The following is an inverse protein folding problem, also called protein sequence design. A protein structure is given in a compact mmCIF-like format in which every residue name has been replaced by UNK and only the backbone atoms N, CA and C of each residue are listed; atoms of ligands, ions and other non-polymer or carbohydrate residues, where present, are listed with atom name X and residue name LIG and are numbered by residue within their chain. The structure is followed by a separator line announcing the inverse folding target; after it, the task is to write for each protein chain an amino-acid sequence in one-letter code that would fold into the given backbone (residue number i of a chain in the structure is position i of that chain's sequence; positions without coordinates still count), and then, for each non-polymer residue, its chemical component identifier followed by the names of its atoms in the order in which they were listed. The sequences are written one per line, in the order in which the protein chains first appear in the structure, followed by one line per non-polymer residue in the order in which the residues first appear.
data_IF_522523817916
#
_entry.id   IF_522523817916
#
_cell.length_a   1.000
_cell.length_b   1.000
_cell.length_c   1.000
_cell.angle_alpha   90.00
_cell.angle_beta   90.00
_cell.angle_gamma   90.00
#
_symmetry.space_group_name_H-M   'P 1'
#
loop_
_entity.id
_entity.type
_entity.pdbx_description
1 polymer ?
#
# COMPACT_ATOMS: atom_id res chain seq x y z
N UNK A 1 -28.32 -22.49 -2.95
CA UNK A 1 -27.90 -22.95 -1.40
C UNK A 1 -27.38 -23.72 -0.90
N UNK A 2 -28.21 -24.98 -0.62
CA UNK A 2 -27.92 -25.73 0.02
C UNK A 2 -26.98 -26.91 -1.09
N UNK A 3 -26.54 -26.62 -1.92
CA UNK A 3 -25.21 -27.35 -2.75
C UNK A 3 -23.81 -26.43 -2.31
N UNK A 4 -23.98 -25.24 -2.30
CA UNK A 4 -22.40 -24.44 -2.20
C UNK A 4 -22.25 -24.92 -0.58
N UNK A 5 -22.86 -24.66 0.12
CA UNK A 5 -22.94 -25.27 1.87
C UNK A 5 -22.34 -26.64 2.03
N UNK A 6 -22.54 -27.46 1.20
CA UNK A 6 -22.27 -28.79 1.09
C UNK A 6 -20.75 -29.18 0.83
N UNK A 7 -20.66 -28.34 -0.52
CA UNK A 7 -19.31 -27.98 -1.15
C UNK A 7 -18.05 -26.86 -0.11
N UNK A 8 -18.50 -26.39 0.57
CA UNK A 8 -17.49 -25.89 1.99
C UNK A 8 -17.14 -26.83 2.94
N UNK A 9 -18.73 -27.73 3.34
CA UNK A 9 -18.70 -28.45 4.38
C UNK A 9 -17.06 -29.96 4.23
N UNK A 10 -17.30 -29.97 2.75
CA UNK A 10 -16.96 -31.07 2.31
C UNK A 10 -14.80 -30.82 2.29
N UNK A 11 -14.87 -29.18 2.22
CA UNK A 11 -13.61 -28.45 2.25
C UNK A 11 -13.51 -28.33 3.05
N UNK A 12 -14.10 -27.97 4.05
CA UNK A 12 -13.49 -27.61 5.66
C UNK A 12 -13.35 -28.84 6.80
N UNK A 13 -14.04 -29.82 6.78
CA UNK A 13 -13.87 -31.50 7.19
C UNK A 13 -12.61 -31.93 6.84
N UNK A 14 -11.97 -31.85 5.49
CA UNK A 14 -10.84 -32.22 5.30
C UNK A 14 -9.60 -31.65 5.99
N UNK A 15 -9.32 -32.74 7.00
CA UNK A 15 -7.83 -32.51 7.64
C UNK A 15 -6.80 -31.77 7.09
N UNK A 16 -6.56 -32.23 6.10
CA UNK A 16 -5.27 -32.43 5.21
C UNK A 16 -5.42 -31.01 4.45
N UNK A 17 -6.66 -30.31 3.97
CA UNK A 17 -6.71 -29.25 3.73
C UNK A 17 -6.54 -27.81 4.58
N UNK A 18 -7.43 -28.04 5.55
CA UNK A 18 -6.81 -26.99 6.80
C UNK A 18 -5.05 -27.37 7.43
N UNK A 19 -4.58 -28.44 7.24
CA UNK A 19 -3.43 -27.95 7.54
C UNK A 19 -2.73 -27.34 6.87
N UNK A 20 -2.62 -27.67 5.51
CA UNK A 20 -2.56 -26.83 4.26
C UNK A 20 -2.63 -25.43 4.53
N UNK A 21 -3.31 -24.89 4.64
CA UNK A 21 -4.32 -23.83 4.57
C UNK A 21 -3.35 -23.11 5.88
N UNK A 22 -3.54 -23.80 6.82
CA UNK A 22 -2.70 -23.09 7.80
C UNK A 22 -0.87 -22.69 7.73
N UNK A 23 -0.64 -23.77 6.90
CA UNK A 23 0.79 -24.24 6.84
C UNK A 23 1.39 -22.80 5.91
N UNK A 24 0.34 -22.77 4.63
CA UNK A 24 0.55 -21.72 3.69
C UNK A 24 0.43 -20.17 4.55
N UNK A 25 -0.75 -19.82 5.10
CA UNK A 25 -0.73 -19.15 5.95
C UNK A 25 0.49 -18.68 7.19
N UNK A 26 0.94 -19.34 7.59
CA UNK A 26 2.05 -19.27 8.75
C UNK A 26 3.13 -18.83 7.77
N UNK A 27 3.67 -19.96 6.55
CA UNK A 27 4.51 -19.07 5.42
C UNK A 27 4.65 -18.19 4.91
N UNK A 28 3.62 -17.42 4.48
CA UNK A 28 3.19 -16.38 3.83
C UNK A 28 3.65 -15.41 5.09
N UNK A 29 3.23 -15.66 6.24
CA UNK A 29 3.54 -14.72 7.46
C UNK A 29 4.95 -14.59 8.04
N UNK A 30 5.50 -15.71 7.96
CA UNK A 30 7.01 -15.68 8.06
C UNK A 30 7.57 -14.65 6.31
N UNK A 31 7.62 -15.06 5.14
CA UNK A 31 7.86 -14.61 4.19
C UNK A 31 7.76 -12.78 4.64
N UNK A 32 6.73 -12.62 5.06
CA UNK A 32 6.33 -11.27 5.22
C UNK A 32 7.37 -10.56 5.84
N UNK A 33 7.69 -11.00 7.23
CA UNK A 33 8.23 -10.71 8.39
C UNK A 33 10.06 -10.71 7.71
N UNK A 34 10.29 -11.61 7.15
CA UNK A 34 11.69 -11.20 6.47
C UNK A 34 12.07 -10.84 5.60
N UNK A 35 11.07 -10.56 4.36
CA UNK A 35 11.56 -9.85 3.11
C UNK A 35 11.08 -8.15 3.87
N UNK A 36 10.03 -8.16 4.91
CA UNK A 36 9.89 -6.59 5.01
C UNK A 36 10.44 -5.76 6.28
N UNK A 37 11.11 -6.82 7.09
CA UNK A 37 12.02 -6.36 8.11
C UNK A 37 13.27 -6.45 7.95
N UNK A 38 13.92 -7.20 6.46
CA UNK A 38 15.39 -6.89 5.86
C UNK A 38 15.29 -5.24 5.04
N UNK A 39 13.92 -5.24 4.68
CA UNK A 39 14.29 -3.75 4.13
C UNK A 39 13.70 -2.50 4.76
N UNK A 40 13.32 -2.55 6.22
CA UNK A 40 12.75 -2.12 7.11
C UNK A 40 14.24 -1.57 7.53
N UNK A 41 15.05 -2.73 8.32
CA UNK A 41 16.05 -2.89 8.92
C UNK A 41 16.98 -1.95 8.20
N UNK A 42 17.60 -2.08 6.70
CA UNK A 42 18.07 -1.39 5.87
C UNK A 42 17.89 -0.11 5.94
N UNK A 43 16.89 0.30 5.97
CA UNK A 43 16.36 1.73 5.47
C UNK A 43 16.91 3.03 6.62
N UNK A 44 16.86 3.93 5.72
CA UNK A 44 17.31 5.27 6.61
C UNK A 44 16.43 5.31 7.81
N UNK A 45 15.41 5.54 8.03
CA UNK A 45 14.17 5.35 8.65
C UNK A 45 14.33 4.57 10.19
N UNK A 46 14.63 3.48 9.80
CA UNK A 46 14.75 2.42 11.03
C UNK A 46 15.63 2.33 11.78
N UNK A 47 17.09 3.39 11.04
CA UNK A 47 17.63 3.74 12.44
C UNK A 47 17.43 4.80 13.27
N UNK A 48 17.13 5.45 13.26
CA UNK A 48 16.18 6.93 13.96
C UNK A 48 14.93 6.72 13.57
N UNK A 49 13.98 5.90 14.45
CA UNK A 49 12.64 6.08 13.86
C UNK A 49 11.98 7.43 15.23
N UNK A 50 12.38 7.89 16.03
CA UNK A 50 12.23 8.80 16.79
C UNK A 50 12.35 9.97 16.18
N UNK A 51 13.40 10.76 15.58
CA UNK A 51 14.10 11.31 14.63
C UNK A 51 13.60 11.90 13.61
N UNK A 52 12.69 10.61 12.90
CA UNK A 52 12.19 10.76 11.61
C UNK A 52 10.06 11.37 12.65
N UNK A 53 9.97 10.46 13.28
CA UNK A 53 8.31 11.14 14.05
C UNK A 53 8.63 12.37 14.63
N UNK A 54 9.64 12.93 14.93
CA UNK A 54 9.57 14.06 15.35
C UNK A 54 9.85 15.10 14.74
N UNK A 55 10.70 14.93 13.20
CA UNK A 55 10.71 15.86 12.16
C UNK A 55 9.02 15.39 11.32
N UNK A 56 8.40 14.40 11.47
CA UNK A 56 7.11 14.73 10.71
C UNK A 56 6.08 15.61 12.16
N UNK A 57 5.68 15.60 12.98
CA UNK A 57 5.19 16.28 14.17
C UNK A 57 6.10 18.00 14.01
N UNK A 58 7.33 18.28 13.66
CA UNK A 58 7.51 19.70 13.85
C UNK A 58 6.97 20.15 11.86
N UNK A 59 6.74 19.60 10.96
CA UNK A 59 6.40 19.54 10.03
C UNK A 59 4.95 19.91 9.88
N UNK A 60 4.51 18.80 10.92
CA UNK A 60 3.07 19.47 10.59
C UNK A 60 2.50 20.25 11.37
N UNK A 61 3.12 20.79 12.73
CA UNK A 61 3.02 21.72 13.49
C UNK A 61 3.50 22.87 12.76
N UNK A 62 4.04 23.14 11.65
CA UNK A 62 4.58 24.24 10.50
C UNK A 62 3.39 24.83 10.11
N UNK A 63 3.52 26.13 10.18
CA UNK A 63 2.43 26.85 9.33
C UNK A 63 2.42 27.02 7.71
N UNK A 64 3.85 27.01 7.66
CA UNK A 64 4.03 26.45 5.75
C UNK A 64 5.55 25.20 6.32
N UNK A 65 5.00 23.95 5.78
CA UNK A 65 5.30 22.73 5.92
C UNK A 65 6.60 22.56 4.43
N UNK A 66 6.25 23.90 3.40
CA UNK A 66 7.31 23.49 2.65
C UNK A 66 8.42 24.76 3.03
N UNK A 67 8.32 26.01 3.68
CA UNK A 67 8.97 26.71 4.50
C UNK A 67 9.88 25.93 5.40
N UNK A 68 9.61 25.13 5.98
CA UNK A 68 10.04 23.86 7.10
C UNK A 68 10.94 23.21 6.23
N UNK A 69 10.46 22.49 5.31
CA UNK A 69 11.19 21.40 4.84
C UNK A 69 12.69 22.07 4.18
N UNK A 70 12.63 23.50 3.42
CA UNK A 70 13.60 23.73 2.62
C UNK A 70 14.48 25.03 3.43
N UNK A 71 14.53 25.05 4.74
CA UNK A 71 14.89 25.41 5.91
C UNK A 71 16.12 24.29 6.23
N UNK A 72 15.20 22.88 6.55
CA UNK A 72 15.72 21.80 7.16
C UNK A 72 16.65 21.39 5.89
N UNK A 73 16.29 20.83 4.86
CA UNK A 73 17.42 20.64 3.88
C UNK A 73 18.32 21.69 3.93
N UNK A 74 18.24 23.13 4.05
CA UNK A 74 19.60 23.32 3.50
C UNK A 74 20.49 23.82 5.43
N UNK A 75 20.08 23.02 6.27
CA UNK A 75 20.55 23.16 7.46
C UNK A 75 21.70 21.83 7.41
N UNK A 76 20.69 20.80 6.67
CA UNK A 76 21.74 19.04 6.33
C UNK A 76 22.80 19.33 5.41
N UNK A 77 22.03 20.38 4.13
CA UNK A 77 23.67 20.43 3.67
C UNK A 77 24.42 21.64 3.65
N UNK A 78 24.38 22.63 5.08
CA UNK A 78 25.65 23.36 5.61
C UNK A 78 26.37 22.46 6.82
N UNK A 79 25.61 21.31 6.98
CA UNK A 79 26.12 20.30 7.83
C UNK A 79 27.03 19.38 7.65
N UNK A 80 26.54 18.83 6.22
CA UNK A 80 27.43 18.07 5.12
C UNK A 80 28.85 18.99 4.16
N UNK A 81 28.46 20.16 4.09
CA UNK A 81 29.67 20.80 3.61
C UNK A 81 30.83 21.28 5.01
N UNK A 82 30.01 21.62 6.27
CA UNK A 82 31.36 21.35 7.62
C UNK A 82 31.91 20.14 7.96
N UNK A 83 31.09 19.17 7.80
CA UNK A 83 31.64 18.13 8.30
C UNK A 83 32.97 17.57 7.17
N UNK A 84 32.64 17.99 5.87
CA UNK A 84 34.07 17.39 4.91
C UNK A 84 35.17 19.15 4.78
N UNK A 85 35.17 19.62 5.56
CA UNK A 85 35.96 20.84 6.01
C UNK A 85 35.60 22.12 4.46
N UNK A 86 34.35 21.71 3.61
CA UNK A 86 33.80 22.79 2.68
C UNK A 86 33.91 24.43 3.18
N UNK A 87 34.03 24.89 2.11
CA UNK A 87 33.45 26.44 2.77
C UNK A 87 32.05 26.98 2.53
N UNK A 88 31.34 27.16 3.67
CA UNK A 88 30.02 27.13 4.25
C UNK A 88 30.00 28.86 4.59
N UNK A 89 30.70 29.68 4.26
CA UNK A 89 31.04 30.91 4.59
C UNK A 89 29.80 32.05 3.55
N UNK A 90 29.10 31.27 2.88
CA UNK A 90 28.46 31.97 2.14
C UNK A 90 27.08 31.66 2.89
N UNK A 91 26.72 30.84 3.20
CA UNK A 91 25.60 30.13 3.78
C UNK A 91 25.56 31.01 5.22
N UNK A 92 26.70 31.13 5.80
CA UNK A 92 27.01 31.88 6.95
C UNK A 92 26.56 33.32 6.81
N UNK A 93 26.78 33.82 5.90
CA UNK A 93 26.28 35.37 5.49
C UNK A 93 24.88 35.66 5.11
N UNK A 94 24.07 34.62 4.13
CA UNK A 94 22.69 34.05 3.66
C UNK A 94 21.67 33.68 5.13
N UNK A 95 22.15 32.79 5.70
CA UNK A 95 21.49 32.09 6.67
C UNK A 95 22.18 31.70 7.82
N UNK A 96 22.11 32.87 8.97
CA UNK A 96 23.24 32.68 9.88
C UNK A 96 22.56 31.39 10.98
N UNK A 97 21.65 31.68 11.32
CA UNK A 97 20.59 30.85 12.13
C UNK A 97 21.06 29.53 11.67
N UNK A 98 20.58 29.10 10.41
CA UNK A 98 20.85 27.54 10.04
C UNK A 98 22.21 27.39 10.24
N UNK A 99 23.27 27.72 10.11
CA UNK A 99 24.46 27.73 10.12
C UNK A 99 25.15 27.29 11.53
N UNK A 100 24.32 28.06 12.31
CA UNK A 100 24.51 27.81 14.14
C UNK A 100 24.20 26.43 14.78
N UNK A 101 22.90 26.33 13.65
CA UNK A 101 21.94 25.05 13.64
C UNK A 101 23.14 23.70 13.28
N UNK A 102 23.37 24.05 12.14
CA UNK A 102 24.13 23.01 11.61
C UNK A 102 25.40 22.70 11.74
N UNK A 103 26.67 24.23 12.38
CA UNK A 103 27.13 23.70 13.24
C UNK A 103 27.08 23.08 14.72
N UNK A 104 26.19 22.91 15.49
CA UNK A 104 25.69 22.19 16.45
C UNK A 104 25.50 20.94 16.16
N UNK A 105 25.00 20.95 15.22
CA UNK A 105 25.03 18.47 14.81
C UNK A 105 25.82 18.29 14.99
N UNK A 106 26.43 17.23 16.38
CA UNK A 106 27.56 16.26 16.01
C UNK A 106 26.91 15.19 15.28
N UNK A 107 26.69 15.15 14.32
CA UNK A 107 26.29 13.98 12.73
C UNK A 107 27.30 13.46 12.45
N UNK A 108 27.54 12.12 12.20
CA UNK A 108 28.71 11.73 10.95
C UNK A 108 28.58 11.59 9.68
N UNK A 109 28.76 10.96 8.82
CA UNK A 109 27.92 10.92 7.27
C UNK A 109 27.18 10.05 7.13
N UNK A 110 26.65 9.13 7.62
CA UNK A 110 25.71 7.93 7.67
C UNK A 110 24.31 8.40 8.41
N UNK A 111 24.18 9.49 9.56
CA UNK A 111 23.33 10.07 10.34
C UNK A 111 22.74 11.12 9.16
N UNK A 112 24.39 12.19 8.64
CA UNK A 112 23.55 13.10 7.85
C UNK A 112 22.52 12.80 6.37
N UNK A 113 23.05 11.47 5.97
CA UNK A 113 22.71 10.82 5.02
C UNK A 113 21.44 9.86 5.12
N UNK A 114 21.25 9.51 6.63
CA UNK A 114 20.00 9.07 7.04
C UNK A 114 18.88 10.10 7.17
N UNK A 115 19.33 11.60 7.99
CA UNK A 115 18.40 12.28 7.81
C UNK A 115 17.79 13.42 6.31
N UNK A 116 18.86 13.20 5.49
CA UNK A 116 18.20 13.55 4.26
C UNK A 116 17.57 12.40 3.48
N UNK A 117 17.61 11.04 3.65
CA UNK A 117 16.58 9.99 3.11
C UNK A 117 15.15 10.51 4.31
N UNK A 118 14.96 10.95 5.32
CA UNK A 118 13.93 10.99 5.74
C UNK A 118 13.44 12.19 5.78
N UNK A 119 14.16 13.34 5.00
CA UNK A 119 13.64 14.61 4.57
C UNK A 119 12.90 14.28 3.27
N UNK A 120 13.48 13.45 2.09
CA UNK A 120 12.95 13.20 0.67
C UNK A 120 11.96 12.41 0.88
N UNK A 121 11.69 11.86 1.84
CA UNK A 121 10.52 10.72 2.15
C UNK A 121 9.21 11.72 2.72
N UNK A 122 9.58 13.11 3.40
CA UNK A 122 8.66 14.22 4.03
C UNK A 122 8.13 14.70 2.58
N UNK A 123 9.49 15.31 1.52
CA UNK A 123 9.16 16.13 0.50
C UNK A 123 7.98 15.40 -0.69
N UNK A 124 8.29 13.90 -0.43
CA UNK A 124 7.51 13.30 -1.49
C UNK A 124 5.83 12.91 -0.80
N UNK A 125 6.08 13.19 0.00
CA UNK A 125 4.44 13.24 0.98
C UNK A 125 3.68 14.37 0.56
N UNK A 126 4.54 15.53 0.97
CA UNK A 126 4.11 16.71 1.24
C UNK A 126 3.79 17.15 -0.65
N UNK A 127 4.44 16.49 -1.41
CA UNK A 127 3.78 16.99 -3.02
C UNK A 127 2.74 15.85 -3.08
N UNK A 128 2.33 14.74 -2.60
CA UNK A 128 1.60 14.45 -2.64
C UNK A 128 -0.11 15.23 -1.76
N UNK A 129 0.15 15.31 -1.03
CA UNK A 129 -0.85 16.38 -0.59
C UNK A 129 -1.24 17.74 -0.83
N UNK A 130 0.05 18.13 -1.63
CA UNK A 130 -0.25 19.49 -2.17
C UNK A 130 -1.18 19.28 -3.61
N UNK A 131 -0.80 17.87 -4.46
CA UNK A 131 -1.83 17.65 -5.58
C UNK A 131 -3.08 16.94 -5.13
N UNK A 132 -3.21 16.70 -3.62
CA UNK A 132 -4.97 16.42 -3.09
C UNK A 132 -5.56 17.12 -3.03
N UNK A 133 -5.58 18.53 -3.05
CA UNK A 133 -6.90 18.74 -3.29
C UNK A 133 -7.03 19.41 -4.64
N UNK A 134 -6.23 19.59 -5.70
CA UNK A 134 -5.99 19.39 -6.87
C UNK A 134 -7.16 18.04 -7.51
N UNK A 135 -6.45 16.97 -7.15
CA UNK A 135 -7.22 16.20 -7.69
C UNK A 135 -8.78 16.17 -7.11
N UNK A 136 -9.13 16.19 -6.03
CA UNK A 136 -10.19 16.27 -5.61
C UNK A 136 -11.68 16.99 -6.20
N UNK A 137 -10.68 18.34 -6.38
CA UNK A 137 -11.74 19.19 -7.51
C UNK A 137 -11.83 19.14 -8.43
N UNK A 138 -10.19 18.19 -9.38
CA UNK A 138 -10.63 17.86 -10.43
C UNK A 138 -11.29 16.86 -10.87
N UNK A 139 -11.92 16.07 -9.76
CA UNK A 139 -12.93 15.09 -9.94
C UNK A 139 -13.71 14.65 -10.67
N UNK A 140 -15.01 15.88 -10.18
CA UNK A 140 -16.01 16.48 -11.27
C UNK A 140 -15.89 16.30 -12.85
N UNK A 141 -14.52 17.31 -12.99
CA UNK A 141 -14.54 17.38 -14.37
C UNK A 141 -13.59 16.59 -15.13
N UNK A 142 -12.46 15.66 -14.72
CA UNK A 142 -12.51 14.00 -15.25
C UNK A 142 -13.83 12.94 -15.66
N UNK A 143 -14.52 12.80 -14.18
CA UNK A 143 -15.91 11.76 -14.54
C UNK A 143 -16.45 12.13 -15.83
N UNK A 144 -16.56 14.00 -15.65
CA UNK A 144 -17.44 14.45 -17.19
C UNK A 144 -16.75 13.58 -18.59
N UNK A 145 -15.01 14.14 -18.85
CA UNK A 145 -14.21 13.57 -19.46
C UNK A 145 -14.68 12.29 -19.76
N UNK A 146 -14.25 11.26 -19.18
CA UNK A 146 -14.44 9.80 -19.22
C UNK A 146 -15.82 9.65 -19.69
N UNK A 147 -17.27 9.85 -19.80
CA UNK A 147 -18.34 9.84 -19.48
C UNK A 147 -18.45 9.89 -21.09
N UNK A 148 -17.35 10.90 -21.57
CA UNK A 148 -17.99 11.24 -22.84
C UNK A 148 -17.41 10.26 -24.14
N UNK A 149 -16.59 9.20 -23.53
CA UNK A 149 -15.68 8.29 -24.04
C UNK A 149 -16.91 7.20 -24.58
N UNK A 150 -17.06 7.02 -25.80
CA UNK A 150 -18.12 5.95 -26.38
C UNK A 150 -18.28 4.66 -25.31
N UNK A 151 -16.56 4.12 -24.89
CA UNK A 151 -16.75 2.78 -24.59
C UNK A 151 -17.35 2.93 -22.65
N UNK A 152 -17.55 4.19 -22.13
CA UNK A 152 -18.17 4.62 -20.85
C UNK A 152 -19.81 5.35 -21.21
N UNK A 153 -20.23 5.68 -22.31
CA UNK A 153 -21.53 6.39 -22.89
C UNK A 153 -22.49 5.59 -22.49
N UNK A 154 -22.08 3.97 -22.57
CA UNK A 154 -23.69 3.53 -22.30
C UNK A 154 -24.43 3.61 -20.62
N UNK A 155 -25.58 4.15 -20.53
CA UNK A 155 -26.39 4.58 -19.55
C UNK A 155 -26.57 3.37 -19.27
N UNK A 156 -26.64 2.97 -17.71
CA UNK A 156 -26.71 1.65 -17.36
C UNK A 156 -25.82 1.23 -17.06
N UNK A 157 -24.30 0.81 -17.69
CA UNK A 157 -23.41 0.48 -17.62
C UNK A 157 -22.99 0.27 -16.17
N UNK A 158 -22.19 -0.27 -15.64
CA UNK A 158 -21.49 -0.66 -14.39
C UNK A 158 -20.28 0.70 -14.49
N UNK A 159 -19.86 0.83 -15.18
CA UNK A 159 -18.47 2.10 -15.60
C UNK A 159 -19.37 3.24 -15.93
N UNK A 160 -20.74 3.03 -16.47
CA UNK A 160 -21.26 5.21 -16.62
C UNK A 160 -21.65 5.22 -14.88
N UNK A 161 -22.37 4.54 -14.07
CA UNK A 161 -22.61 4.50 -12.69
C UNK A 161 -21.61 4.80 -12.09
N UNK A 162 -20.45 4.13 -12.21
CA UNK A 162 -19.34 4.18 -11.10
C UNK A 162 -18.75 5.73 -11.36
N UNK A 163 -18.38 6.21 -12.73
CA UNK A 163 -17.74 7.32 -13.14
C UNK A 163 -18.84 8.48 -12.02
N UNK A 164 -20.30 8.10 -12.56
CA UNK A 164 -21.28 9.16 -11.88
C UNK A 164 -21.06 9.51 -10.58
N UNK A 165 -21.03 8.14 -9.89
CA UNK A 165 -20.98 8.22 -8.39
C UNK A 165 -19.81 8.67 -7.87
N UNK A 166 -18.35 8.49 -8.43
CA UNK A 166 -17.24 8.65 -7.83
C UNK A 166 -17.47 10.13 -7.34
N UNK A 167 -17.60 11.25 -8.19
CA UNK A 167 -17.75 12.70 -7.97
C UNK A 167 -18.27 13.13 -6.44
N UNK A 168 -19.15 12.29 -6.79
CA UNK A 168 -20.63 12.10 -5.56
C UNK A 168 -20.02 11.50 -4.11
N UNK A 169 -19.28 10.68 -4.01
CA UNK A 169 -18.68 10.37 -3.33
C UNK A 169 -17.28 10.85 -2.17
N UNK A 170 -16.88 11.09 -3.12
CA UNK A 170 -15.55 12.06 -2.98
C UNK A 170 -15.57 13.77 -2.20
N UNK A 171 -17.20 14.20 -3.11
CA UNK A 171 -17.08 15.47 -2.24
C UNK A 171 -17.54 15.73 -0.82
N UNK A 172 -17.87 14.39 -0.38
CA UNK A 172 -17.36 14.19 1.10
C UNK A 172 -16.18 14.59 2.17
N UNK A 173 -14.97 14.25 1.20
CA UNK A 173 -13.77 14.52 1.43
C UNK A 173 -13.01 15.43 0.95
N UNK A 174 -13.95 16.57 0.51
CA UNK A 174 -13.72 17.92 0.23
C UNK A 174 -12.89 18.68 1.19
N UNK A 175 -12.48 19.51 1.45
CA UNK A 175 -11.47 19.98 2.15
C UNK A 175 -10.84 19.03 3.82
N UNK A 176 -10.67 17.74 3.72
CA UNK A 176 -10.02 17.12 4.69
C UNK A 176 -8.95 17.48 3.56
N UNK A 177 -8.05 17.80 5.01
CA UNK A 177 -6.47 17.72 4.95
C UNK A 177 -5.73 17.41 5.29
N UNK A 178 -4.83 16.28 4.40
CA UNK A 178 -3.79 15.47 4.90
C UNK A 178 -2.91 15.65 5.28
N UNK A 179 -2.81 14.77 6.79
CA UNK A 179 -1.55 15.16 7.38
C UNK A 179 -0.33 14.19 7.14
N UNK A 180 0.73 14.30 7.30
CA UNK A 180 2.20 13.90 7.46
C UNK A 180 2.05 12.42 8.44
N UNK A 181 2.42 11.48 7.89
CA UNK A 181 2.79 10.41 8.49
C UNK A 181 3.67 9.14 8.66
N UNK A 182 4.09 7.98 9.45
CA UNK A 182 4.42 7.11 9.32
C UNK A 182 4.13 6.28 8.34
N UNK A 183 3.82 6.09 7.23
CA UNK A 183 3.30 5.49 6.51
C UNK A 183 4.18 3.86 5.70
N UNK A 184 5.23 3.96 6.38
CA UNK A 184 6.62 2.56 6.25
C UNK A 184 5.62 1.47 6.47
N UNK A 185 4.87 1.22 7.19
CA UNK A 185 4.46 -0.41 7.59
C UNK A 185 3.07 -0.48 6.62
N UNK A 186 2.67 1.00 6.11
CA UNK A 186 1.42 0.34 5.09
C UNK A 186 2.26 0.39 3.65
N UNK A 187 3.19 1.19 3.49
CA UNK A 187 3.80 1.10 2.44
C UNK A 187 4.57 -0.57 2.04
N UNK A 188 4.90 -1.09 3.39
CA UNK A 188 5.17 -2.30 3.17
C UNK A 188 4.43 -3.42 2.82
N UNK A 189 3.15 -3.18 3.84
CA UNK A 189 2.07 -4.15 3.43
C UNK A 189 1.50 -4.21 1.70
N UNK A 190 1.37 -2.92 1.18
CA UNK A 190 0.70 -2.69 -0.12
C UNK A 190 1.71 -3.15 -1.08
N UNK A 191 3.34 -3.02 -1.04
CA UNK A 191 4.13 -3.61 -1.65
C UNK A 191 4.52 -5.08 -1.32
N UNK A 192 4.03 -5.95 -0.80
CA UNK A 192 4.31 -7.02 -0.43
C UNK A 192 3.15 -8.18 -1.93
N UNK A 193 4.18 -8.60 -2.58
CA UNK A 193 3.39 -9.25 -3.55
C UNK A 193 3.12 -11.03 -3.27
N UNK A 194 4.22 -11.42 -2.50
CA UNK A 194 4.18 -12.73 -2.40
C UNK A 194 2.51 -13.54 -1.59
N UNK A 195 2.16 -12.53 -1.42
CA UNK A 195 1.08 -13.09 -0.90
C UNK A 195 0.18 -13.37 -2.00
N UNK A 196 0.35 -13.12 -2.94
CA UNK A 196 -0.78 -12.87 -4.44
C UNK A 196 -0.48 -14.75 -5.20
N UNK A 197 1.05 -14.80 -4.76
CA UNK A 197 1.33 -16.12 -5.36
C UNK A 197 1.21 -17.16 -4.48
N UNK A 198 0.94 -17.01 -3.05
CA UNK A 198 0.57 -18.01 -2.19
C UNK A 198 -0.29 -17.87 -2.40
N UNK A 199 -1.69 -16.79 -2.45
CA UNK A 199 -3.18 -17.30 -2.77
C UNK A 199 -3.46 -18.42 -4.09
N UNK A 200 -2.70 -17.59 -5.12
CA UNK A 200 -2.77 -18.98 -6.57
C UNK A 200 -2.41 -20.02 -6.19
N UNK A 201 -1.64 -20.58 -5.27
CA UNK A 201 -1.49 -21.78 -5.14
C UNK A 201 -2.44 -22.71 -4.04
N UNK A 202 -2.99 -21.94 -3.23
CA UNK A 202 -3.88 -21.77 -2.47
C UNK A 202 -6.03 -22.16 -3.39
N UNK A 203 -5.48 -21.47 -4.11
CA UNK A 203 -6.43 -21.48 -5.12
C UNK A 203 -6.77 -23.06 -6.18
N UNK A 204 -5.35 -23.09 -6.80
CA UNK A 204 -4.99 -24.29 -7.40
C UNK A 204 -5.17 -25.43 -6.38
N UNK A 205 -5.04 -25.61 -5.06
CA UNK A 205 -5.03 -26.78 -4.56
C UNK A 205 -6.74 -27.22 -4.18
N UNK A 206 -7.35 -26.02 -3.71
CA UNK A 206 -8.55 -26.08 -3.83
C UNK A 206 -8.94 -27.03 -5.15
N UNK A 207 -8.97 -26.37 -6.05
CA UNK A 207 -9.68 -26.44 -7.37
C UNK A 207 -9.30 -27.91 -7.56
N UNK A 208 -8.28 -28.84 -7.02
CA UNK A 208 -7.78 -30.00 -6.86
C UNK A 208 -8.14 -30.99 -6.25
N UNK A 209 -8.81 -30.55 -5.07
CA UNK A 209 -9.59 -31.34 -4.05
C UNK A 209 -10.64 -31.51 -4.01
N UNK A 210 -11.09 -30.37 -4.62
CA UNK A 210 -12.54 -30.43 -5.17
C UNK A 210 -13.16 -31.16 -6.06
N UNK A 211 -12.09 -31.80 -7.09
CA UNK A 211 -12.30 -32.40 -8.29
C UNK A 211 -11.84 -33.76 -8.43
N UNK A 212 -10.48 -33.90 -7.56
CA UNK A 212 -10.28 -34.83 -7.48
C UNK A 212 -11.07 -36.00 -6.52
N UNK A 213 -11.35 -35.32 -5.58
CA UNK A 213 -12.28 -36.72 -4.35
C UNK A 213 -13.36 -36.80 -5.35
N UNK A 214 -14.24 -36.21 -5.53
CA UNK A 214 -15.39 -36.79 -6.71
C UNK A 214 -15.01 -37.83 -7.67
N UNK A 215 -14.18 -37.18 -7.99
CA UNK A 215 -13.64 -38.39 -9.11
C UNK A 215 -13.09 -39.78 -8.78
N UNK A 216 -12.16 -39.56 -7.35
CA UNK A 216 -12.01 -41.15 -6.55
C UNK A 216 -13.34 -41.67 -6.15
N UNK A 217 -14.08 -41.04 -5.45
CA UNK A 217 -15.73 -41.55 -5.55
C UNK A 217 -16.35 -41.83 -6.53
N UNK A 218 -16.25 -41.88 -7.59
CA UNK A 218 -17.17 -42.23 -8.80
C UNK A 218 -18.39 -40.95 -8.79
N UNK A 219 -17.84 -40.14 -7.59
CA UNK A 219 -19.53 -38.97 -7.63
C UNK A 219 -19.54 -38.44 -9.40
N UNK A 220 -18.85 -38.57 -10.10
CA UNK A 220 -18.79 -37.29 -10.65
C UNK A 220 -19.99 -38.18 -11.79
N UNK A 221 -19.40 -39.50 -11.91
CA UNK A 221 -20.84 -40.32 -13.20
C UNK A 221 -22.06 -40.15 -12.63
N UNK A 222 -22.55 -40.21 -11.01
CA UNK A 222 -23.76 -39.63 -10.70
C UNK A 222 -24.49 -38.14 -11.37
N UNK A 223 -23.11 -36.98 -10.79
CA UNK A 223 -23.41 -35.89 -11.44
C UNK A 223 -23.70 -35.24 -12.88
N UNK A 224 -22.79 -36.32 -13.58
CA UNK A 224 -22.98 -36.16 -15.46
C UNK A 224 -24.19 -36.98 -15.68
N UNK A 225 -24.80 -37.28 -14.90
CA UNK A 225 -26.17 -38.44 -15.27
C UNK A 225 -27.28 -37.25 -15.19
N UNK A 226 -27.38 -36.57 -14.01
CA UNK A 226 -28.50 -36.14 -13.90
C UNK A 226 -29.01 -34.31 -15.37
N UNK A 227 -29.98 -33.78 -15.04
CA UNK A 227 -29.89 -32.73 -16.37
C UNK A 227 -29.80 -31.65 -15.94
N UNK A 228 -29.71 -31.48 -15.32
CA UNK A 228 -29.45 -30.21 -14.09
C UNK A 228 -27.91 -30.23 -13.12
N UNK A 229 -27.54 -31.32 -13.46
CA UNK A 229 -25.86 -31.48 -12.50
C UNK A 229 -25.03 -31.10 -13.17
N UNK A 230 -24.50 -30.62 -14.14
CA UNK A 230 -23.56 -30.53 -14.91
C UNK A 230 -23.34 -28.57 -14.75
N UNK A 231 -24.11 -27.74 -15.24
CA UNK A 231 -23.84 -26.39 -15.06
C UNK A 231 -23.63 -25.70 -13.50
N UNK A 232 -24.89 -26.63 -13.14
CA UNK A 232 -25.38 -25.83 -11.44
C UNK A 232 -24.19 -26.26 -10.36
N UNK A 233 -23.59 -27.50 -10.89
CA UNK A 233 -22.31 -27.92 -9.97
C UNK A 233 -21.01 -27.20 -9.96
N UNK A 234 -21.00 -27.07 -11.56
CA UNK A 234 -19.35 -26.25 -11.79
C UNK A 234 -20.06 -25.10 -11.71
N UNK A 235 -21.44 -23.94 -11.33
CA UNK A 235 -21.63 -23.06 -10.77
C UNK A 235 -20.85 -22.68 -9.67
N UNK A 236 -21.56 -23.71 -8.54
CA UNK A 236 -21.33 -24.01 -7.23
C UNK A 236 -19.76 -24.02 -6.67
N UNK A 237 -18.86 -25.12 -7.47
CA UNK A 237 -17.68 -25.28 -7.22
C UNK A 237 -17.18 -23.71 -7.04
N UNK A 238 -17.58 -23.04 -8.88
CA UNK A 238 -16.41 -21.93 -8.92
C UNK A 238 -16.86 -21.02 -7.95
N UNK A 239 -18.08 -20.68 -7.17
CA UNK A 239 -18.89 -19.83 -6.53
C UNK A 239 -18.07 -20.16 -5.14
N UNK A 240 -17.86 -21.60 -4.63
CA UNK A 240 -17.02 -21.77 -3.76
C UNK A 240 -15.00 -21.49 -3.75
N UNK A 241 -14.77 -21.60 -4.54
CA UNK A 241 -13.12 -20.97 -5.01
C UNK A 241 -13.12 -19.75 -5.08
#
# INVERSE_FOLDING_TARGET
MRIAGSEYLKLFSNKIFLICIIAFFCADSLFFVMLQSSDYENSAISSDVGAYEQLIRECNDAEDKNAFFESKNTEIQIAQILLHNGNADEYKKKYPKLYDNAAGLDLNDDELFNRSVMLSNIQAQLSHIDSYEEFISNMKSRAEQQSSFSIFAEPDSFSFRNIEKTPVDFAEVKGVKPILGNNKAVEAATSYEVSSYILLIIVLLVNILMFSVEREKGLYILVRSTAKGRLSTIACKLLVV
#
